data_IF_285980375755
#
_entry.id   IF_285980375755
#
_cell.length_a   1.000
_cell.length_b   1.000
_cell.length_c   1.000
_cell.angle_alpha   90.00
_cell.angle_beta   90.00
_cell.angle_gamma   90.00
#
_symmetry.space_group_name_H-M   'P 1'
#
loop_
_entity.id
_entity.type
_entity.pdbx_description
1 polymer ?
#
# COMPACT_ATOMS: atom_id res chain seq x y z
N UNK A 1 16.76 -9.62 -13.44
CA UNK A 1 15.61 -10.06 -11.86
C UNK A 1 16.59 -9.77 -11.11
N UNK A 2 17.38 -9.12 -10.10
CA UNK A 2 18.35 -9.18 -9.23
C UNK A 2 18.21 -10.51 -8.51
N UNK A 3 19.18 -11.41 -8.38
CA UNK A 3 19.44 -12.52 -7.66
C UNK A 3 19.49 -12.28 -5.78
N UNK A 4 18.41 -12.37 -4.83
CA UNK A 4 18.53 -12.35 -3.88
C UNK A 4 18.81 -13.92 -3.12
N UNK A 5 20.19 -13.52 -2.15
CA UNK A 5 20.28 -14.44 -1.21
C UNK A 5 19.91 -14.54 -0.14
N UNK A 6 19.83 -15.51 0.53
CA UNK A 6 19.77 -16.02 2.08
C UNK A 6 19.66 -14.66 3.26
N UNK A 7 20.72 -14.34 2.90
CA UNK A 7 21.39 -12.87 3.77
C UNK A 7 20.67 -11.47 3.55
N UNK A 8 20.69 -11.22 1.94
CA UNK A 8 19.39 -10.72 1.53
C UNK A 8 18.11 -10.66 2.63
N UNK A 9 17.26 -11.61 1.61
CA UNK A 9 16.30 -12.04 2.68
C UNK A 9 16.04 -11.85 4.29
N UNK A 10 16.77 -12.13 4.97
CA UNK A 10 16.78 -12.16 6.29
C UNK A 10 16.98 -10.02 6.68
N UNK A 11 17.74 -9.38 5.71
CA UNK A 11 18.11 -8.16 6.04
C UNK A 11 16.25 -7.86 5.64
N UNK A 12 15.82 -8.09 4.26
CA UNK A 12 14.59 -7.37 3.97
C UNK A 12 13.12 -8.23 5.43
N UNK A 13 13.75 -9.30 5.57
CA UNK A 13 12.73 -9.72 6.55
C UNK A 13 12.51 -8.56 7.80
N UNK A 14 14.18 -8.78 8.13
CA UNK A 14 14.14 -7.72 9.35
C UNK A 14 13.61 -6.35 9.30
N UNK A 15 13.52 -5.79 7.78
CA UNK A 15 14.21 -4.20 8.15
C UNK A 15 12.02 -3.55 7.62
N UNK A 16 11.54 -4.93 7.02
CA UNK A 16 9.99 -4.75 6.98
C UNK A 16 9.14 -4.95 8.39
N UNK A 17 10.23 -5.15 9.06
CA UNK A 17 8.89 -4.91 10.88
C UNK A 17 9.74 -4.00 11.51
N UNK A 18 11.40 -3.60 11.26
CA UNK A 18 12.04 -2.51 12.05
C UNK A 18 12.91 -1.75 11.23
N UNK A 19 12.25 -0.68 10.52
CA UNK A 19 12.98 0.22 10.02
C UNK A 19 13.97 1.02 10.39
N UNK A 20 14.25 0.97 11.56
CA UNK A 20 14.70 1.98 12.64
C UNK A 20 16.02 1.35 13.10
N UNK A 21 16.22 -0.49 12.57
CA UNK A 21 17.32 -0.86 13.29
C UNK A 21 18.16 -0.50 13.23
N UNK A 22 19.73 -0.27 14.01
CA UNK A 22 20.91 0.01 13.67
C UNK A 22 21.74 -0.82 12.80
N UNK A 23 22.22 -0.62 12.58
CA UNK A 23 23.77 -1.10 11.27
C UNK A 23 24.24 -2.26 11.86
N UNK A 24 24.62 -2.37 13.37
CA UNK A 24 25.56 -2.89 14.20
C UNK A 24 24.30 -4.16 14.52
N UNK A 25 23.02 -4.03 15.26
CA UNK A 25 22.16 -4.81 15.61
C UNK A 25 21.72 -5.37 14.02
N UNK A 26 21.14 -5.11 12.89
CA UNK A 26 20.99 -5.67 12.09
C UNK A 26 21.76 -6.83 11.26
N UNK A 27 23.17 -6.51 11.28
CA UNK A 27 24.51 -7.35 10.62
C UNK A 27 24.66 -8.63 11.91
N UNK A 28 24.59 -8.07 13.04
CA UNK A 28 24.41 -9.03 14.72
C UNK A 28 23.44 -10.42 14.15
N UNK A 29 22.09 -9.55 13.77
CA UNK A 29 21.00 -10.25 13.74
C UNK A 29 20.67 -11.69 12.44
N UNK A 30 21.81 -10.93 11.49
CA UNK A 30 22.19 -11.80 10.97
C UNK A 30 23.34 -12.95 10.59
N UNK A 31 24.32 -12.68 11.65
CA UNK A 31 25.61 -13.04 11.99
C UNK A 31 26.55 -12.74 10.61
N UNK A 32 26.54 -11.62 10.31
CA UNK A 32 27.77 -10.89 9.64
C UNK A 32 28.25 -9.54 10.49
N UNK A 33 29.98 -9.06 10.06
CA UNK A 33 30.32 -7.79 9.90
C UNK A 33 29.32 -6.41 9.48
N UNK A 34 29.63 -5.62 10.87
CA UNK A 34 28.43 -4.30 9.42
C UNK A 34 29.14 -3.71 8.48
N UNK A 35 30.43 -4.16 7.91
CA UNK A 35 30.12 -3.43 6.62
C UNK A 35 29.54 -4.36 5.12
N UNK A 36 29.85 -5.31 5.32
CA UNK A 36 29.61 -6.23 4.19
C UNK A 36 27.96 -6.30 4.59
N UNK A 37 27.20 -6.51 5.68
CA UNK A 37 25.86 -6.36 5.52
C UNK A 37 25.30 -5.10 5.19
N UNK A 38 25.76 -3.89 5.48
CA UNK A 38 25.84 -2.27 4.90
C UNK A 38 25.59 -2.57 3.86
N UNK A 39 26.56 -2.71 3.01
CA UNK A 39 26.85 -2.86 1.59
C UNK A 39 25.45 -3.47 1.05
N UNK A 40 25.36 -4.82 1.53
CA UNK A 40 24.12 -5.27 1.26
C UNK A 40 23.05 -4.49 1.00
N UNK A 41 22.02 -3.91 2.33
CA UNK A 41 21.37 -2.80 2.06
C UNK A 41 21.66 -1.91 1.06
N UNK A 42 22.44 -0.84 1.10
CA UNK A 42 22.89 0.09 -0.12
C UNK A 42 22.48 -0.83 -1.47
N UNK A 43 23.20 -2.08 -2.05
CA UNK A 43 22.44 -2.59 -2.99
C UNK A 43 20.85 -2.86 -3.19
N UNK A 44 20.23 -3.64 -2.07
CA UNK A 44 18.83 -3.53 -2.06
C UNK A 44 18.14 -1.78 -2.40
N UNK A 45 18.43 -0.95 -1.76
CA UNK A 45 17.95 0.26 -2.06
C UNK A 45 18.46 0.56 -3.51
N UNK A 46 19.61 0.60 -3.86
CA UNK A 46 19.88 1.32 -5.49
C UNK A 46 19.69 -0.08 -5.99
N UNK A 47 19.07 -1.06 -6.09
CA UNK A 47 17.88 -2.12 -6.90
C UNK A 47 16.27 -1.82 -6.87
N UNK A 48 16.07 -0.63 -5.81
CA UNK A 48 14.67 -0.18 -5.74
C UNK A 48 14.11 -1.67 -5.49
N UNK A 49 13.98 -2.56 -4.31
CA UNK A 49 14.35 -3.48 -3.48
C UNK A 49 13.52 -3.00 -2.37
N UNK A 50 14.48 -2.21 -1.93
CA UNK A 50 14.09 -1.31 -0.66
C UNK A 50 13.48 0.08 -1.16
N UNK A 51 12.02 0.10 -1.49
CA UNK A 51 11.36 1.70 -2.05
C UNK A 51 11.40 2.62 -0.97
N UNK A 52 11.46 2.46 0.59
CA UNK A 52 11.96 3.48 1.35
C UNK A 52 11.87 2.54 2.44
N UNK A 53 11.78 3.66 3.56
CA UNK A 53 11.36 3.48 4.97
C UNK A 53 10.45 4.83 5.52
N UNK A 54 9.26 3.95 6.29
CA UNK A 54 8.19 5.01 6.89
C UNK A 54 7.64 4.47 7.93
N UNK A 55 7.85 5.39 9.19
CA UNK A 55 6.76 5.25 10.41
C UNK A 55 5.26 4.52 10.11
N UNK A 56 4.97 3.68 10.91
CA UNK A 56 3.43 3.24 11.15
C UNK A 56 2.77 3.99 12.39
N UNK A 57 2.00 5.15 11.79
CA UNK A 57 1.63 6.07 12.91
C UNK A 57 0.11 5.44 13.31
N UNK A 58 -0.17 5.68 14.34
CA UNK A 58 -1.48 5.32 14.93
C UNK A 58 -2.32 6.75 13.89
N UNK A 59 -3.22 6.46 13.68
CA UNK A 59 -4.10 7.36 12.78
C UNK A 59 -5.28 7.74 13.75
N UNK A 60 -6.04 7.10 14.66
CA UNK A 60 -6.85 7.18 15.45
C UNK A 60 -6.27 7.79 16.42
N UNK A 61 -5.10 8.40 16.86
CA UNK A 61 -4.93 9.15 17.51
C UNK A 61 -4.84 11.20 16.82
N UNK A 62 -4.17 10.85 15.52
CA UNK A 62 -4.48 12.38 15.26
C UNK A 62 -6.17 12.80 14.53
N UNK A 63 -6.76 11.87 13.96
CA UNK A 63 -8.17 12.13 13.95
C UNK A 63 -8.80 10.46 13.65
N UNK A 64 -9.85 10.97 14.06
CA UNK A 64 -11.10 9.78 14.24
C UNK A 64 -11.22 9.74 12.09
N UNK A 65 -10.86 8.25 11.97
CA UNK A 65 -11.28 8.14 10.56
C UNK A 65 -11.67 6.71 10.26
N UNK A 66 -12.87 6.78 9.41
CA UNK A 66 -13.84 5.58 9.25
C UNK A 66 -12.92 5.26 7.73
N UNK A 67 -12.42 3.62 7.74
CA UNK A 67 -11.91 3.08 6.56
C UNK A 67 -12.87 2.80 5.80
N UNK A 68 -12.76 2.90 4.35
CA UNK A 68 -14.33 2.89 3.51
C UNK A 68 -13.86 2.31 2.03
N UNK A 69 -13.92 0.55 1.97
CA UNK A 69 -13.81 0.12 0.94
C UNK A 69 -15.16 0.20 -0.37
N UNK A 70 -14.45 0.62 -1.95
CA UNK A 70 -15.77 0.98 -2.59
C UNK A 70 -15.05 0.13 -3.76
N UNK A 71 -15.86 -0.51 -4.42
CA UNK A 71 -15.96 -1.43 -5.67
C UNK A 71 -16.64 -0.45 -6.70
N UNK A 72 -15.75 0.31 -7.59
CA UNK A 72 -15.92 0.78 -9.11
C UNK A 72 -16.25 0.06 -10.01
N UNK A 73 -17.56 0.27 -10.82
CA UNK A 73 -17.56 -0.57 -12.20
C UNK A 73 -17.56 0.95 -12.87
N UNK A 74 -16.91 1.16 -14.15
CA UNK A 74 -16.81 2.28 -14.97
C UNK A 74 -17.70 1.89 -16.36
N UNK A 75 -19.11 3.28 -16.86
CA UNK A 75 -19.51 2.59 -17.97
C UNK A 75 -18.75 2.38 -19.45
N UNK A 76 -17.65 2.49 -19.30
CA UNK A 76 -16.67 2.15 -20.44
C UNK A 76 -15.30 1.71 -19.83
N UNK A 77 -15.09 0.92 -20.76
CA UNK A 77 -13.94 -0.34 -20.53
C UNK A 77 -12.64 0.28 -21.31
N UNK A 78 -12.21 1.05 -21.79
CA UNK A 78 -11.70 1.82 -22.45
C UNK A 78 -10.26 2.15 -21.75
N UNK A 79 -9.02 2.60 -22.33
CA UNK A 79 -7.82 3.10 -22.01
C UNK A 79 -8.05 4.40 -21.29
N UNK A 80 -8.87 5.60 -22.13
CA UNK A 80 -9.30 6.91 -22.14
C UNK A 80 -10.00 6.90 -20.58
N UNK A 81 -10.84 6.31 -20.55
CA UNK A 81 -12.06 6.27 -19.59
C UNK A 81 -10.87 5.82 -18.02
N UNK A 82 -10.17 4.76 -17.84
CA UNK A 82 -9.16 3.87 -17.00
C UNK A 82 -8.19 5.06 -16.95
N UNK A 83 -7.60 6.09 -17.67
CA UNK A 83 -7.09 7.10 -17.15
C UNK A 83 -7.53 8.22 -16.35
N UNK A 84 -8.90 8.54 -17.15
CA UNK A 84 -9.45 9.91 -16.37
C UNK A 84 -9.87 9.96 -14.89
N UNK A 85 -9.90 8.54 -14.82
CA UNK A 85 -10.77 7.49 -13.54
C UNK A 85 -9.26 7.36 -12.30
N UNK A 86 -8.34 6.87 -12.87
CA UNK A 86 -7.05 7.16 -12.21
C UNK A 86 -6.26 8.21 -11.70
N UNK A 87 -6.17 9.34 -12.47
CA UNK A 87 -6.22 11.07 -12.65
C UNK A 87 -6.78 11.44 -11.53
N UNK A 88 -8.01 11.04 -11.45
CA UNK A 88 -9.30 10.98 -10.35
C UNK A 88 -8.47 11.07 -8.88
N UNK A 89 -8.43 9.50 -8.92
CA UNK A 89 -7.80 9.16 -8.05
C UNK A 89 -6.28 9.57 -7.19
N UNK A 90 -5.69 9.94 -8.02
CA UNK A 90 -3.91 10.55 -7.45
C UNK A 90 -4.48 11.85 -7.35
N UNK A 91 -5.70 12.67 -7.57
CA UNK A 91 -6.11 13.86 -7.28
C UNK A 91 -6.42 13.83 -5.83
N UNK A 92 -7.10 13.00 -5.21
CA UNK A 92 -7.99 12.34 -4.35
C UNK A 92 -7.41 12.10 -2.71
N UNK A 93 -6.80 13.33 -2.28
CA UNK A 93 -5.78 12.72 -0.85
C UNK A 93 -6.67 11.53 -0.10
N UNK A 94 -8.12 11.60 0.58
CA UNK A 94 -8.52 10.84 1.36
C UNK A 94 -9.00 9.11 0.36
N UNK A 95 -8.16 9.32 -0.92
CA UNK A 95 -7.95 7.60 -1.24
C UNK A 95 -6.27 7.22 -0.71
N UNK A 96 -6.20 5.71 -0.14
CA UNK A 96 -5.37 5.77 0.41
C UNK A 96 -4.40 4.24 -0.15
N UNK A 97 -5.61 3.94 -0.93
CA UNK A 97 -5.16 2.48 -1.95
C UNK A 97 -6.16 2.53 -3.18
N UNK A 98 -5.31 2.36 -3.95
CA UNK A 98 -6.89 1.89 -4.99
C UNK A 98 -5.72 1.05 -6.22
N UNK A 99 -6.89 -0.20 -6.58
CA UNK A 99 -5.90 -1.28 -7.44
C UNK A 99 -7.24 -2.06 -9.13
N UNK A 100 -6.72 -1.82 -9.48
CA UNK A 100 -6.97 -2.31 -10.48
C UNK A 100 -7.32 -3.72 -10.51
N UNK A 101 -8.82 -4.50 -10.61
CA UNK A 101 -9.15 -5.88 -10.93
C UNK A 101 -9.32 -6.37 -11.82
N UNK A 102 -9.25 -8.25 -12.13
CA UNK A 102 -10.28 -8.72 -13.14
C UNK A 102 -11.48 -9.00 -12.43
N UNK A 103 -12.25 -9.23 -12.43
CA UNK A 103 -13.87 -9.59 -12.34
C UNK A 103 -15.15 -8.64 -12.56
N UNK A 104 -15.70 -8.94 -11.58
CA UNK A 104 -17.24 -8.47 -11.57
C UNK A 104 -17.18 -6.51 -11.86
N UNK A 105 -15.68 -5.90 -11.02
CA UNK A 105 -15.91 -4.45 -10.92
C UNK A 105 -14.64 -4.17 -11.34
N UNK A 106 -14.25 -2.93 -12.12
CA UNK A 106 -12.62 -2.29 -12.11
C UNK A 106 -11.92 -1.83 -11.63
N UNK A 107 -12.38 -1.11 -10.38
CA UNK A 107 -11.32 -0.70 -8.85
C UNK A 107 -11.72 -1.16 -7.82
N UNK A 108 -10.98 -1.40 -7.12
CA UNK A 108 -11.11 -1.53 -4.89
C UNK A 108 -10.35 -0.39 -4.57
N UNK A 109 -11.14 0.67 -4.19
CA UNK A 109 -10.77 2.08 -3.69
C UNK A 109 -10.99 1.96 -1.94
N UNK A 110 -9.81 1.99 -1.55
CA UNK A 110 -9.65 2.64 -0.03
C UNK A 110 -9.71 3.96 -0.18
N UNK A 111 -10.70 4.28 1.05
CA UNK A 111 -10.86 5.59 1.15
C UNK A 111 -10.64 6.02 3.06
N UNK A 112 -10.04 6.85 3.23
CA UNK A 112 -10.00 7.30 4.58
C UNK A 112 -10.55 8.46 5.09
N UNK A 113 -12.12 8.58 5.52
CA UNK A 113 -12.80 9.70 5.14
C UNK A 113 -12.68 9.92 7.22
N UNK A 114 -12.86 11.16 7.49
CA UNK A 114 -13.12 11.85 8.85
C UNK A 114 -14.47 11.37 9.19
N UNK A 115 -15.81 11.47 8.43
CA UNK A 115 -16.89 11.08 8.49
C UNK A 115 -17.37 10.37 7.45
N UNK A 116 -18.36 9.24 7.76
CA UNK A 116 -18.94 9.04 6.35
C UNK A 116 -19.99 9.84 5.19
N UNK A 117 -20.62 10.90 6.26
CA UNK A 117 -20.80 12.22 5.35
C UNK A 117 -20.20 13.33 4.84
N UNK A 118 -18.44 13.23 5.02
CA UNK A 118 -17.48 13.57 4.31
C UNK A 118 -17.38 12.35 3.08
N UNK A 119 -17.04 11.69 3.02
CA UNK A 119 -17.77 10.47 2.35
C UNK A 119 -17.96 10.89 1.02
N UNK A 120 -19.73 10.27 1.37
CA UNK A 120 -20.37 10.62 0.71
C UNK A 120 -20.90 12.09 0.07
N UNK A 121 -20.06 12.49 0.16
CA UNK A 121 -20.00 14.29 -0.36
C UNK A 121 -18.82 13.85 -1.39
N UNK A 122 -17.56 13.12 -0.93
CA UNK A 122 -16.63 12.96 -2.13
C UNK A 122 -16.98 12.40 -3.33
N UNK A 123 -17.86 11.28 -2.91
CA UNK A 123 -18.81 10.18 -4.04
C UNK A 123 -19.95 10.59 -4.93
N UNK A 124 -20.60 11.89 -3.92
CA UNK A 124 -21.43 12.93 -5.39
C UNK A 124 -20.76 13.89 -6.42
N UNK A 125 -19.60 14.27 -5.57
CA UNK A 125 -18.62 14.77 -6.67
C UNK A 125 -17.99 13.95 -7.47
N UNK A 126 -17.44 12.47 -6.91
CA UNK A 126 -17.00 11.60 -8.37
C UNK A 126 -18.04 11.37 -9.26
N UNK A 127 -19.66 11.03 -9.06
CA UNK A 127 -20.32 10.68 -9.73
C UNK A 127 -21.16 11.75 -10.59
N UNK A 128 -20.85 12.86 -10.60
CA UNK A 128 -21.04 14.61 -11.41
C UNK A 128 -19.51 14.51 -12.02
N UNK A 129 -18.60 14.11 -11.91
CA UNK A 129 -17.73 14.23 -12.49
C UNK A 129 -17.81 13.22 -13.78
N UNK A 130 -16.87 14.11 -14.91
CA UNK A 130 -16.56 13.32 -16.48
C UNK A 130 -16.23 11.93 -16.31
N UNK A 131 -15.92 11.19 -15.73
CA UNK A 131 -14.98 10.09 -15.04
C UNK A 131 -16.06 8.51 -15.25
N UNK A 132 -17.48 8.48 -15.49
CA UNK A 132 -18.07 8.00 -15.79
C UNK A 132 -17.99 6.77 -15.31
N UNK A 133 -18.58 7.02 -13.91
CA UNK A 133 -18.36 5.39 -12.58
C UNK A 133 -20.03 5.43 -13.31
N UNK A 134 -20.23 3.95 -13.50
CA UNK A 134 -21.71 3.12 -14.18
C UNK A 134 -22.56 3.00 -11.87
N UNK A 135 -21.55 2.19 -12.10
CA UNK A 135 -22.11 1.87 -10.38
C UNK A 135 -20.99 1.15 -9.55
N UNK A 136 -21.58 1.79 -8.53
CA UNK A 136 -20.30 1.67 -6.71
C UNK A 136 -20.91 0.73 -6.03
N UNK A 137 -20.29 0.38 -5.18
CA UNK A 137 -20.55 -0.38 -3.72
C UNK A 137 -19.73 0.26 -2.87
N UNK A 138 -20.27 0.51 -1.69
CA UNK A 138 -19.56 0.89 -0.02
C UNK A 138 -19.34 -0.04 0.56
N UNK A 139 -18.20 -0.33 1.21
CA UNK A 139 -18.34 -0.94 2.51
C UNK A 139 -17.67 -0.15 3.73
N UNK A 140 -18.19 0.24 4.34
CA UNK A 140 -17.92 0.27 5.46
C UNK A 140 -17.40 -0.20 6.80
N UNK A 141 -15.82 -0.08 7.11
CA UNK A 141 -14.75 -1.07 7.62
C UNK A 141 -15.74 -0.77 9.39
N UNK A 142 -16.15 -1.78 9.59
CA UNK A 142 -16.26 -1.88 11.06
C UNK A 142 -15.42 -1.87 11.89
N UNK A 143 -14.63 -3.11 11.52
CA UNK A 143 -12.97 -3.47 12.49
C UNK A 143 -12.39 -4.35 11.13
N UNK A 144 -10.70 -3.56 11.62
CA UNK A 144 -9.42 -4.07 11.07
C UNK A 144 -9.40 -5.23 11.94
N UNK A 145 -9.65 -6.56 11.00
CA UNK A 145 -8.84 -7.79 11.90
C UNK A 145 -7.49 -8.08 11.59
N UNK A 146 -6.75 -7.82 10.73
CA UNK A 146 -5.17 -7.70 10.31
C UNK A 146 -5.16 -6.91 9.67
N UNK A 147 -3.46 -6.42 10.15
CA UNK A 147 -3.00 -5.30 8.64
C UNK A 147 -1.33 -5.81 9.27
N UNK A 148 -1.00 -6.64 8.81
CA UNK A 148 0.67 -7.04 8.99
C UNK A 148 1.51 -6.71 7.41
N UNK A 149 2.73 -6.38 7.85
CA UNK A 149 3.36 -6.50 6.57
C UNK A 149 3.52 -7.95 5.88
N UNK A 150 3.82 -8.01 4.63
CA UNK A 150 3.77 -9.61 4.04
C UNK A 150 5.44 -9.94 4.95
N UNK A 151 5.02 -11.25 5.47
CA UNK A 151 6.54 -11.94 5.83
C UNK A 151 7.13 -12.72 4.61
N UNK A 152 8.17 -12.15 4.81
CA UNK A 152 9.29 -12.60 3.71
C UNK A 152 10.10 -14.06 3.95
N UNK A 153 9.64 -15.03 3.91
CA UNK A 153 10.30 -15.94 3.54
C UNK A 153 12.02 -16.23 3.64
N UNK A 154 12.12 -16.50 4.31
CA UNK A 154 14.21 -16.78 4.56
C UNK A 154 14.11 -18.25 4.04
N UNK A 155 13.35 -19.12 4.21
CA UNK A 155 14.13 -20.54 4.08
C UNK A 155 13.93 -21.28 2.39
N UNK A 156 13.37 -20.17 1.45
CA UNK A 156 13.51 -20.94 0.29
C UNK A 156 12.68 -21.52 0.09
N UNK A 157 11.31 -21.56 0.75
CA UNK A 157 10.53 -22.32 0.32
C UNK A 157 8.95 -21.73 -0.44
N UNK A 158 9.53 -21.00 -1.49
CA UNK A 158 8.46 -20.83 -2.37
C UNK A 158 9.27 -21.19 -3.81
#
# INVERSE_FOLDING_TARGET
MMKLDRYDLKILDILSRDGRITKSKLAEAINLSVSPCWERVKRLEKAGVIQGYSARIDADVLVPRNPVWVQIELKQHNAESFTRFEALVMKTPEVTECVAVGGGVDYLVKFEARTIDSYQRLMDKWLVSEVGIERYFTYIVTKTVKHEPLGIDTDGSM
#
